data_IF_891960611969
#
_entry.id   IF_891960611969
#
_cell.length_a   1.000
_cell.length_b   1.000
_cell.length_c   1.000
_cell.angle_alpha   90.00
_cell.angle_beta   90.00
_cell.angle_gamma   90.00
#
_symmetry.space_group_name_H-M   'P 1'
#
loop_
_entity.id
_entity.type
_entity.pdbx_description
1 polymer ?
#
# COMPACT_ATOMS: atom_id res chain seq x y z
N UNK A 1 15.38 47.44 -16.68
CA UNK A 1 14.21 46.53 -16.56
C UNK A 1 15.65 45.77 -16.18
N UNK A 2 15.33 45.41 -14.25
CA UNK A 2 15.90 44.64 -13.75
C UNK A 2 15.17 43.06 -13.93
N UNK A 3 16.19 42.29 -13.98
CA UNK A 3 16.01 40.30 -14.20
C UNK A 3 16.60 40.03 -12.65
N UNK A 4 15.97 39.62 -11.45
CA UNK A 4 16.13 38.87 -10.27
C UNK A 4 16.08 37.60 -11.06
N UNK A 5 18.03 37.56 -10.72
CA UNK A 5 18.91 36.24 -11.09
C UNK A 5 18.61 35.66 -9.36
N UNK A 6 17.68 35.08 -9.54
CA UNK A 6 17.19 34.25 -8.17
C UNK A 6 18.41 33.31 -7.66
N UNK A 7 19.10 33.63 -6.84
CA UNK A 7 20.17 31.97 -6.06
C UNK A 7 19.64 31.25 -6.81
N UNK A 8 20.03 30.22 -7.63
CA UNK A 8 20.59 28.89 -7.28
C UNK A 8 21.38 28.33 -6.24
N UNK A 9 21.25 28.98 -5.05
CA UNK A 9 22.03 27.72 -3.72
C UNK A 9 21.68 26.36 -4.32
N UNK A 10 22.78 26.21 -5.49
CA UNK A 10 23.30 24.41 -4.95
C UNK A 10 23.50 24.09 -3.57
N UNK A 11 23.01 23.76 -2.46
CA UNK A 11 23.34 23.10 -1.23
C UNK A 11 24.06 21.86 -1.91
N UNK A 12 25.73 22.29 -1.96
CA UNK A 12 26.58 21.03 -2.19
C UNK A 12 25.94 20.30 -1.35
N UNK A 13 25.74 18.91 -1.96
CA UNK A 13 25.21 17.31 -0.77
C UNK A 13 27.23 17.19 -0.31
N UNK A 14 27.17 17.87 0.85
CA UNK A 14 27.36 17.09 1.76
C UNK A 14 27.23 16.38 2.31
N UNK A 15 27.70 14.89 1.74
CA UNK A 15 27.71 13.94 2.48
C UNK A 15 27.99 13.34 3.93
N UNK A 16 27.69 14.63 4.65
CA UNK A 16 27.20 14.15 6.47
C UNK A 16 25.56 13.50 6.25
N UNK A 17 25.56 12.34 5.81
CA UNK A 17 24.67 11.72 6.51
C UNK A 17 24.48 11.92 8.43
N UNK A 18 23.72 12.74 8.53
CA UNK A 18 23.68 13.29 9.78
C UNK A 18 23.14 11.87 10.77
N UNK A 19 24.09 11.15 11.34
CA UNK A 19 23.53 10.60 12.77
C UNK A 19 23.34 11.23 13.61
N UNK A 20 21.19 11.59 13.77
CA UNK A 20 20.50 11.84 14.24
C UNK A 20 20.35 10.69 15.71
N UNK A 21 20.64 10.87 16.58
CA UNK A 21 20.52 9.82 17.68
C UNK A 21 19.28 8.52 17.71
N UNK A 22 20.04 6.92 17.01
CA UNK A 22 19.05 6.22 17.12
C UNK A 22 19.04 5.51 18.45
N UNK A 23 18.24 5.66 19.40
CA UNK A 23 17.96 5.26 20.58
C UNK A 23 17.35 3.32 20.50
N UNK A 24 18.11 2.83 20.21
CA UNK A 24 17.47 1.07 19.98
C UNK A 24 17.56 0.54 21.53
N UNK A 25 17.95 1.12 22.66
CA UNK A 25 17.89 0.61 23.90
C UNK A 25 17.16 1.80 24.79
N UNK A 26 16.65 1.46 25.59
CA UNK A 26 16.35 2.40 27.34
C UNK A 26 17.72 2.45 27.58
N UNK A 27 18.80 3.35 27.34
CA UNK A 27 19.94 4.05 27.77
C UNK A 27 19.39 4.40 28.73
N UNK A 28 19.67 4.90 30.15
CA UNK A 28 19.25 5.46 30.77
C UNK A 28 19.38 7.20 30.82
N UNK A 29 18.53 7.85 31.32
CA UNK A 29 18.27 9.15 31.52
C UNK A 29 19.63 10.01 30.70
N UNK A 30 20.00 10.88 29.86
CA UNK A 30 21.09 11.68 29.05
C UNK A 30 21.44 12.38 30.55
N UNK A 31 22.56 12.38 30.79
CA UNK A 31 23.15 13.01 32.03
C UNK A 31 22.99 14.30 31.83
N UNK A 32 22.16 14.95 32.21
CA UNK A 32 21.72 16.83 32.35
C UNK A 32 23.29 17.26 32.25
N UNK A 33 23.13 18.06 31.20
CA UNK A 33 24.44 18.65 30.66
C UNK A 33 24.34 19.97 31.22
N UNK A 34 24.88 19.81 32.99
CA UNK A 34 24.47 20.99 34.34
C UNK A 34 24.80 22.67 34.04
N UNK A 35 25.41 22.63 32.44
CA UNK A 35 25.72 23.77 32.69
C UNK A 35 24.96 24.44 30.99
N UNK A 36 23.40 23.91 30.74
CA UNK A 36 22.43 24.49 29.21
C UNK A 36 21.17 25.11 29.74
N UNK A 37 21.26 26.28 29.06
CA UNK A 37 20.16 27.14 29.31
C UNK A 37 19.20 26.14 28.27
N UNK A 38 17.49 26.27 28.41
CA UNK A 38 16.46 25.78 27.17
C UNK A 38 16.43 26.87 26.65
N UNK A 39 16.33 26.43 25.15
CA UNK A 39 16.45 27.23 23.97
C UNK A 39 15.18 26.93 23.57
N UNK A 40 14.35 28.15 23.43
CA UNK A 40 13.49 28.49 23.28
C UNK A 40 13.08 28.32 21.62
N UNK A 41 12.35 27.08 20.97
CA UNK A 41 12.27 26.54 19.99
C UNK A 41 10.87 26.07 19.88
N UNK A 42 10.39 25.78 19.13
CA UNK A 42 8.96 25.18 18.79
C UNK A 42 8.88 24.51 16.85
N UNK A 43 8.77 23.74 17.30
CA UNK A 43 8.14 22.78 16.40
C UNK A 43 6.87 22.44 15.95
N UNK A 44 6.60 23.07 14.83
CA UNK A 44 5.42 23.02 14.06
C UNK A 44 4.60 21.66 13.07
N UNK A 45 5.75 21.44 12.43
CA UNK A 45 5.22 20.60 11.20
C UNK A 45 6.75 19.81 11.14
N UNK A 46 6.51 17.98 10.82
CA UNK A 46 7.95 17.32 10.58
C UNK A 46 6.87 16.70 9.10
N UNK A 47 7.49 16.92 8.05
CA UNK A 47 7.54 15.88 6.68
C UNK A 47 8.05 14.78 6.21
N UNK A 48 7.52 13.75 5.62
CA UNK A 48 8.45 12.55 4.73
C UNK A 48 7.55 13.01 3.56
N UNK A 49 8.62 14.00 1.88
CA UNK A 49 7.81 14.47 1.00
C UNK A 49 8.05 13.33 -0.28
N UNK A 50 7.47 12.64 -1.02
CA UNK A 50 7.05 11.40 -1.82
C UNK A 50 8.36 12.53 -2.98
N UNK A 51 8.59 13.90 -3.24
CA UNK A 51 9.29 14.71 -4.14
C UNK A 51 10.74 14.18 -3.47
N UNK A 52 10.91 14.52 -2.14
CA UNK A 52 12.22 14.33 -1.89
C UNK A 52 12.79 12.87 -1.65
N UNK A 53 11.82 11.45 -1.82
CA UNK A 53 12.57 10.22 -1.91
C UNK A 53 12.40 9.74 -2.90
N UNK A 54 13.12 10.20 -3.65
CA UNK A 54 12.94 9.17 -4.98
C UNK A 54 13.87 7.90 -5.14
N UNK A 55 13.53 7.39 -6.06
CA UNK A 55 14.28 6.16 -6.08
C UNK A 55 15.89 7.13 -7.07
N UNK A 56 17.32 6.70 -6.83
CA UNK A 56 17.58 7.75 -7.22
C UNK A 56 18.51 7.29 -8.69
N UNK A 57 18.12 6.31 -9.03
CA UNK A 57 18.66 5.70 -10.67
C UNK A 57 17.66 6.59 -11.40
N UNK A 58 16.47 6.16 -11.31
CA UNK A 58 15.68 6.07 -11.92
C UNK A 58 14.91 7.65 -12.12
N UNK A 59 15.13 8.45 -11.02
CA UNK A 59 14.39 10.01 -10.75
C UNK A 59 12.83 10.06 -11.14
N UNK A 60 11.78 9.50 -11.36
CA UNK A 60 10.88 9.22 -11.53
C UNK A 60 9.93 8.21 -10.89
N UNK A 61 10.43 7.62 -10.43
CA UNK A 61 9.38 6.50 -9.85
C UNK A 61 10.06 7.08 -7.68
N UNK A 62 9.53 6.40 -7.04
CA UNK A 62 9.53 6.19 -5.30
C UNK A 62 10.48 5.54 -5.08
N UNK A 63 11.33 5.72 -3.92
CA UNK A 63 11.96 5.40 -3.39
C UNK A 63 11.84 3.66 -2.74
N UNK A 64 12.50 2.77 -2.30
CA UNK A 64 12.08 1.96 -2.15
C UNK A 64 11.57 1.46 -0.41
N UNK A 65 12.39 2.56 0.08
CA UNK A 65 12.44 3.42 1.35
C UNK A 65 10.32 4.30 1.38
N UNK A 66 10.26 4.66 0.73
CA UNK A 66 8.98 5.60 0.57
C UNK A 66 7.58 4.38 0.26
N UNK A 67 8.16 3.56 -0.43
CA UNK A 67 6.71 2.29 -0.99
C UNK A 67 6.93 1.63 0.43
N UNK A 68 7.88 1.08 0.94
CA UNK A 68 7.86 0.05 2.19
C UNK A 68 6.96 0.98 3.27
N UNK A 69 7.11 2.40 3.22
CA UNK A 69 5.89 2.95 4.92
C UNK A 69 4.47 3.01 4.59
N UNK A 70 4.21 2.59 3.27
CA UNK A 70 2.75 2.25 2.71
C UNK A 70 2.16 1.58 3.40
N UNK A 71 0.77 0.91 3.27
CA UNK A 71 -0.43 -0.20 3.37
C UNK A 71 -0.30 -0.86 2.01
N UNK A 72 -0.30 -1.67 1.93
CA UNK A 72 -0.10 -2.89 0.34
C UNK A 72 -1.44 -2.38 -0.34
N UNK A 73 -1.98 -2.20 -1.57
CA UNK A 73 -2.84 -2.17 -2.53
C UNK A 73 -3.10 -3.16 -3.00
N UNK A 74 -4.05 -3.45 -3.32
CA UNK A 74 -4.54 -4.31 -4.80
C UNK A 74 -5.19 -3.62 -5.57
N UNK A 75 -5.08 -3.11 -7.16
CA UNK A 75 -4.15 -3.54 -7.50
C UNK A 75 -2.70 -2.82 -6.41
N UNK A 76 -1.57 -3.09 -7.34
CA UNK A 76 -0.69 -2.53 -6.85
C UNK A 76 -0.09 -1.10 -7.47
N UNK A 77 0.25 -0.53 -6.22
CA UNK A 77 0.07 1.27 -6.37
C UNK A 77 1.43 1.69 -7.89
N UNK A 78 0.83 2.66 -8.23
CA UNK A 78 1.87 3.09 -9.26
C UNK A 78 2.73 3.84 -8.61
N UNK A 79 4.36 3.40 -9.09
CA UNK A 79 5.26 3.80 -7.81
C UNK A 79 5.99 5.54 -8.88
N UNK A 80 4.88 5.64 -10.12
CA UNK A 80 5.53 6.71 -10.82
C UNK A 80 5.23 7.83 -10.03
N UNK A 81 5.87 9.44 -10.37
CA UNK A 81 6.14 10.21 -9.47
C UNK A 81 4.60 11.14 -9.65
N UNK A 82 4.58 11.07 -11.19
CA UNK A 82 3.18 11.63 -11.46
C UNK A 82 2.22 11.54 -11.25
N UNK A 83 1.96 9.48 -10.65
CA UNK A 83 0.59 9.36 -10.20
C UNK A 83 0.26 9.23 -9.07
N UNK A 84 -0.69 10.06 -8.30
CA UNK A 84 -1.05 10.41 -6.64
C UNK A 84 -1.75 9.51 -6.13
N UNK A 85 -2.52 9.44 -4.68
CA UNK A 85 -3.08 8.82 -4.36
C UNK A 85 -4.35 8.40 -5.05
N UNK A 86 -5.54 9.67 -5.53
CA UNK A 86 -6.30 9.32 -6.54
C UNK A 86 -6.15 8.67 -7.90
N UNK A 87 -5.04 8.42 -8.30
CA UNK A 87 -4.72 7.58 -9.40
C UNK A 87 -3.84 6.01 -9.08
N UNK A 88 -4.07 5.58 -7.69
CA UNK A 88 -3.78 4.44 -7.10
C UNK A 88 -2.21 4.68 -6.65
N UNK A 89 -1.19 5.94 -7.59
CA UNK A 89 -0.12 6.11 -6.75
C UNK A 89 -0.10 6.24 -5.05
N UNK A 90 1.31 7.06 -4.85
CA UNK A 90 1.17 6.82 -3.54
C UNK A 90 1.28 8.28 -3.22
N UNK A 91 0.74 8.18 -1.85
CA UNK A 91 0.54 9.71 -1.21
C UNK A 91 1.73 10.96 -1.48
N UNK A 92 1.73 11.79 -1.05
CA UNK A 92 2.67 13.15 -1.39
C UNK A 92 3.44 12.80 0.17
N UNK A 93 2.97 12.36 1.18
CA UNK A 93 3.86 13.21 2.20
C UNK A 93 3.22 12.26 3.52
N UNK A 94 3.71 12.33 4.25
CA UNK A 94 3.57 11.61 5.52
C UNK A 94 3.49 13.35 6.27
N UNK A 95 2.81 13.86 7.45
CA UNK A 95 3.03 14.76 8.27
C UNK A 95 2.82 14.40 9.68
N UNK A 96 3.48 14.58 10.54
CA UNK A 96 3.47 15.06 11.73
C UNK A 96 3.11 16.40 11.99
N UNK A 97 1.55 16.44 12.86
CA UNK A 97 1.23 18.39 12.90
C UNK A 97 0.45 17.94 14.40
N UNK A 98 -0.51 19.44 14.81
CA UNK A 98 -1.05 19.25 15.70
C UNK A 98 -1.87 17.80 16.34
N UNK A 99 -1.60 17.60 17.74
CA UNK A 99 -1.87 16.29 18.00
C UNK A 99 -0.69 15.15 17.93
N UNK A 100 -0.10 15.14 17.01
CA UNK A 100 0.87 14.21 16.71
C UNK A 100 2.55 14.81 17.26
N UNK A 101 2.22 15.95 17.86
CA UNK A 101 3.45 16.80 18.70
C UNK A 101 3.26 16.76 19.72
N UNK A 102 3.77 15.86 21.21
CA UNK A 102 3.21 15.90 22.14
C UNK A 102 4.71 16.19 23.35
N UNK A 103 4.36 17.74 23.57
CA UNK A 103 5.95 18.13 24.42
C UNK A 103 7.26 18.33 23.29
N UNK A 104 7.85 17.37 23.59
CA UNK A 104 9.28 17.56 23.12
C UNK A 104 9.72 15.93 22.04
N UNK A 105 7.89 15.50 22.19
CA UNK A 105 7.98 14.31 20.90
C UNK A 105 7.02 14.20 19.93
N UNK A 106 8.12 14.01 18.68
CA UNK A 106 7.23 14.07 17.66
C UNK A 106 7.08 12.80 17.02
N UNK A 107 5.35 12.52 16.91
CA UNK A 107 5.06 11.02 16.03
C UNK A 107 4.88 11.36 14.74
N UNK A 108 5.69 10.46 13.95
CA UNK A 108 5.33 9.85 12.41
C UNK A 108 4.68 8.72 12.35
N UNK A 109 3.27 8.75 11.88
CA UNK A 109 2.21 7.89 12.18
C UNK A 109 2.68 7.03 10.84
N UNK A 110 2.39 6.06 10.65
CA UNK A 110 2.64 5.20 9.16
C UNK A 110 1.33 4.37 9.16
N UNK A 111 0.43 3.86 7.97
CA UNK A 111 -0.43 3.42 7.86
C UNK A 111 0.24 1.77 8.45
N UNK A 112 -0.99 1.23 9.33
CA UNK A 112 -0.15 -0.16 9.93
C UNK A 112 -0.05 -1.12 8.60
N UNK A 113 0.34 -1.81 8.67
CA UNK A 113 0.94 -2.85 7.69
C UNK A 113 1.14 -4.42 7.89
N UNK A 114 -0.12 -5.38 8.29
CA UNK A 114 0.09 -6.66 8.71
C UNK A 114 1.34 -7.38 8.25
N UNK A 115 1.92 -7.56 6.99
CA UNK A 115 2.52 -7.71 5.84
C UNK A 115 3.74 -6.85 5.54
N UNK A 116 4.21 -5.82 6.74
CA UNK A 116 4.90 -5.06 6.37
C UNK A 116 6.81 -5.85 6.18
N UNK A 117 7.57 -5.68 4.95
CA UNK A 117 8.74 -6.24 4.96
C UNK A 117 9.97 -4.78 5.17
N UNK A 118 10.99 -5.38 6.19
CA UNK A 118 11.94 -4.74 6.51
C UNK A 118 12.38 -4.02 5.50
N UNK A 119 13.45 -3.08 5.46
CA UNK A 119 14.35 -1.93 4.44
C UNK A 119 15.27 -3.44 4.25
N UNK A 120 15.75 -3.17 2.69
CA UNK A 120 16.86 -3.67 2.41
C UNK A 120 18.18 -3.58 2.49
N UNK A 121 18.45 -2.24 3.18
CA UNK A 121 19.72 -1.82 4.00
C UNK A 121 19.45 -0.49 4.47
N UNK A 122 20.48 0.18 4.90
CA UNK A 122 20.20 1.53 5.24
C UNK A 122 19.88 2.27 4.77
N UNK A 123 19.61 3.55 4.79
CA UNK A 123 19.06 4.27 4.21
C UNK A 123 19.01 6.06 4.89
N UNK A 124 19.24 7.15 3.82
CA UNK A 124 18.76 8.44 4.30
C UNK A 124 17.46 9.43 3.78
N UNK A 125 16.64 9.46 4.73
CA UNK A 125 15.36 9.96 5.13
C UNK A 125 15.03 11.16 4.72
N UNK A 126 14.78 12.10 3.48
CA UNK A 126 14.55 13.36 3.35
C UNK A 126 13.06 14.36 4.45
N UNK A 127 13.81 14.73 5.29
CA UNK A 127 12.54 15.06 6.37
C UNK A 127 12.69 16.38 6.36
N UNK A 128 11.73 17.38 6.06
CA UNK A 128 11.32 18.85 6.32
C UNK A 128 10.25 18.83 7.69
N UNK A 129 11.24 19.63 8.34
CA UNK A 129 10.48 20.28 9.12
C UNK A 129 10.29 21.60 9.48
N UNK A 130 9.56 22.35 10.16
CA UNK A 130 9.01 23.51 10.18
C UNK A 130 8.65 24.27 11.56
N UNK A 131 9.66 25.51 11.64
CA UNK A 131 9.52 25.95 12.79
C UNK A 131 8.16 27.10 12.95
N UNK A 132 7.72 27.28 14.40
CA UNK A 132 6.91 27.91 14.68
C UNK A 132 7.27 29.77 14.18
N UNK A 133 8.61 29.83 14.45
CA UNK A 133 8.88 31.32 13.70
C UNK A 133 10.28 31.39 13.24
N UNK A 134 11.08 32.04 13.06
CA UNK A 134 12.34 32.08 12.42
C UNK A 134 13.41 31.37 13.38
N UNK A 135 14.35 31.05 13.20
CA UNK A 135 15.27 30.44 13.83
C UNK A 135 16.86 30.34 13.47
N UNK A 136 17.60 31.28 13.88
CA UNK A 136 18.66 30.72 13.69
C UNK A 136 20.00 29.68 15.02
N UNK A 137 19.73 28.23 14.58
CA UNK A 137 20.31 27.61 15.81
C UNK A 137 21.32 26.70 14.65
N UNK A 138 22.03 25.51 15.73
CA UNK A 138 22.68 24.36 14.93
C UNK A 138 21.61 23.29 14.86
N UNK A 139 21.36 22.00 14.11
CA UNK A 139 21.65 20.77 14.58
C UNK A 139 22.66 20.09 15.14
N UNK A 140 23.09 19.61 15.65
CA UNK A 140 23.72 18.74 16.75
C UNK A 140 23.89 17.17 16.21
N UNK A 141 24.68 17.07 16.08
CA UNK A 141 25.00 15.22 15.32
C UNK A 141 25.58 14.77 16.97
N UNK A 142 25.70 13.47 16.88
CA UNK A 142 26.45 12.35 18.15
C UNK A 142 27.75 12.58 18.04
N UNK A 143 28.05 13.29 17.26
CA UNK A 143 29.61 13.25 17.16
C UNK A 143 29.88 15.20 17.65
N UNK A 144 29.05 15.69 17.92
CA UNK A 144 28.69 16.94 18.09
C UNK A 144 29.31 18.16 16.89
N UNK A 145 29.30 17.61 15.59
CA UNK A 145 28.97 18.09 14.32
C UNK A 145 28.01 19.08 14.18
N UNK A 146 28.28 20.59 13.62
CA UNK A 146 26.83 21.46 13.81
C UNK A 146 26.33 22.04 12.54
N UNK A 147 25.19 21.67 12.31
CA UNK A 147 24.74 21.63 10.92
C UNK A 147 23.80 23.48 11.22
N UNK A 148 24.51 24.22 10.64
CA UNK A 148 23.60 25.67 10.86
C UNK A 148 22.27 25.93 9.96
N UNK A 149 21.07 26.06 10.95
CA UNK A 149 20.06 26.36 10.47
C UNK A 149 18.92 27.79 10.49
N UNK A 150 18.78 28.29 9.71
CA UNK A 150 17.96 29.59 9.54
C UNK A 150 16.96 29.44 8.99
N UNK A 151 15.94 30.50 9.35
CA UNK A 151 14.87 30.46 8.84
C UNK A 151 13.39 29.88 9.45
N UNK A 152 12.34 29.61 8.69
CA UNK A 152 11.15 28.64 9.22
C UNK A 152 10.87 27.60 8.90
N UNK A 153 12.10 26.77 8.24
CA UNK A 153 11.42 25.71 7.64
C UNK A 153 13.34 24.89 7.68
N UNK A 154 13.91 23.82 7.29
CA UNK A 154 14.83 22.96 6.69
C UNK A 154 14.45 21.46 6.46
N UNK A 155 15.52 21.26 5.30
CA UNK A 155 15.67 20.07 5.37
C UNK A 155 16.45 19.18 5.74
N UNK A 156 16.22 18.22 6.26
CA UNK A 156 17.44 17.35 7.41
C UNK A 156 17.43 15.57 6.39
N UNK A 157 18.11 15.25 6.90
CA UNK A 157 18.96 14.11 6.34
C UNK A 157 18.88 13.42 7.64
N UNK A 158 18.03 12.46 7.61
CA UNK A 158 18.04 11.16 8.69
C UNK A 158 18.29 9.88 8.19
N UNK A 159 19.29 9.60 8.87
CA UNK A 159 19.57 8.10 8.84
C UNK A 159 18.61 7.21 9.75
N UNK A 160 18.31 6.35 8.97
CA UNK A 160 17.30 5.03 9.36
C UNK A 160 17.97 4.04 8.91
N UNK A 161 18.29 2.97 9.90
CA UNK A 161 18.88 1.59 9.68
C UNK A 161 17.91 0.69 9.64
N UNK A 162 18.30 -0.19 8.31
CA UNK A 162 17.34 -1.18 7.97
C UNK A 162 16.71 -2.14 9.59
N UNK A 163 17.45 -2.38 10.51
CA UNK A 163 16.99 -3.00 11.82
C UNK A 163 16.10 -2.20 12.50
N UNK A 164 16.30 -0.57 12.51
CA UNK A 164 15.19 -0.51 13.09
C UNK A 164 14.10 0.09 12.73
N UNK A 165 13.58 -0.29 11.07
CA UNK A 165 12.56 -0.17 10.62
C UNK A 165 11.90 -2.07 10.44
N UNK A 166 11.27 -1.96 11.08
CA UNK A 166 10.85 -3.73 11.41
C UNK A 166 9.32 -3.51 11.42
N UNK A 167 8.59 -4.32 11.35
CA UNK A 167 7.00 -4.13 11.46
C UNK A 167 7.35 -3.92 13.53
N UNK A 168 7.95 -5.20 13.93
CA UNK A 168 7.79 -5.25 16.05
C UNK A 168 8.37 -3.32 16.24
N UNK A 169 9.55 -3.01 15.38
CA UNK A 169 9.88 -1.99 16.19
C UNK A 169 8.55 -0.85 16.00
N UNK A 170 8.26 -0.65 14.28
CA UNK A 170 7.10 0.33 14.24
C UNK A 170 5.53 0.19 15.08
N UNK A 171 5.11 -1.18 15.62
CA UNK A 171 4.45 -1.43 16.58
C UNK A 171 4.93 -1.13 18.04
N UNK A 172 6.22 -1.02 18.12
CA UNK A 172 6.65 -1.08 19.49
C UNK A 172 6.63 0.45 19.90
N UNK A 173 6.47 1.20 19.03
CA UNK A 173 7.13 2.91 18.75
C UNK A 173 9.03 3.10 19.29
N UNK A 174 9.30 1.93 19.12
CA UNK A 174 10.91 1.94 19.69
C UNK A 174 11.65 2.16 18.88
N UNK A 175 11.19 3.25 17.04
CA UNK A 175 12.54 3.48 16.58
C UNK A 175 12.24 5.22 16.68
N UNK A 176 13.41 5.40 17.09
CA UNK A 176 13.52 7.23 17.46
C UNK A 176 14.57 7.98 17.53
N UNK A 177 14.30 8.74 16.80
CA UNK A 177 15.56 9.97 16.11
C UNK A 177 15.26 11.11 17.02
N UNK A 178 16.54 11.44 17.81
CA UNK A 178 16.77 12.93 18.53
C UNK A 178 17.66 13.92 17.93
N UNK A 179 16.61 15.29 17.39
CA UNK A 179 17.17 16.01 16.83
C UNK A 179 17.21 16.95 18.16
N UNK A 180 18.32 17.19 18.40
CA UNK A 180 19.39 18.27 19.24
C UNK A 180 19.95 19.72 18.63
N UNK A 181 18.70 20.94 18.85
CA UNK A 181 19.21 22.11 18.83
C UNK A 181 20.20 22.67 19.90
N UNK A 182 20.87 23.32 19.14
CA UNK A 182 22.12 24.30 19.83
C UNK A 182 22.24 25.77 19.84
N UNK A 183 22.15 26.37 20.18
CA UNK A 183 22.24 27.83 20.23
C UNK A 183 23.60 28.25 21.11
N UNK A 184 24.79 29.12 20.93
CA UNK A 184 25.92 29.71 21.06
C UNK A 184 25.11 30.84 22.08
N UNK A 185 25.36 30.52 23.36
CA UNK A 185 25.20 32.17 24.21
C UNK A 185 25.84 33.19 23.36
N UNK A 186 25.37 34.19 24.21
CA UNK A 186 25.95 35.52 23.35
C UNK A 186 26.84 36.09 23.23
N UNK A 187 27.81 35.36 24.88
CA UNK A 187 28.99 35.71 24.90
C UNK A 187 29.87 34.27 24.87
N UNK A 188 31.27 34.30 24.87
CA UNK A 188 32.12 33.40 25.12
C UNK A 188 32.13 32.39 26.50
N UNK A 189 31.23 32.57 27.31
CA UNK A 189 31.13 31.94 28.30
C UNK A 189 29.55 31.68 28.78
N UNK A 190 28.78 32.26 28.09
CA UNK A 190 27.71 32.33 28.19
C UNK A 190 26.83 30.76 28.24
N UNK A 191 26.48 29.98 28.51
CA UNK A 191 25.75 28.75 28.69
C UNK A 191 25.06 28.51 27.50
N UNK A 192 25.43 27.21 26.68
CA UNK A 192 24.83 26.84 25.67
C UNK A 192 22.89 26.57 25.87
N UNK A 193 22.26 27.34 24.75
CA UNK A 193 20.89 26.57 25.05
C UNK A 193 20.81 25.60 24.09
N UNK A 194 20.12 24.52 24.74
CA UNK A 194 19.43 23.21 23.95
C UNK A 194 18.03 23.11 24.06
N UNK A 195 17.55 22.74 22.91
CA UNK A 195 16.41 22.05 22.61
C UNK A 195 16.64 20.62 21.88
N UNK A 196 16.05 19.50 22.60
CA UNK A 196 15.76 18.38 22.11
C UNK A 196 13.97 17.78 21.30
N UNK A 197 14.25 17.23 20.66
CA UNK A 197 12.82 16.74 20.05
C UNK A 197 13.03 15.32 19.52
N UNK A 198 12.08 14.66 20.00
CA UNK A 198 12.46 12.88 19.38
C UNK A 198 11.59 12.19 19.12
N UNK A 199 11.95 12.21 17.71
CA UNK A 199 10.89 11.79 16.51
C UNK A 199 10.92 10.41 16.70
N UNK A 200 9.56 9.91 16.68
CA UNK A 200 9.03 8.37 17.01
C UNK A 200 8.46 8.09 15.69
N UNK A 201 8.88 7.01 15.03
CA UNK A 201 8.66 6.57 13.58
C UNK A 201 7.48 5.24 14.20
N UNK A 202 6.14 5.18 14.22
CA UNK A 202 5.34 3.71 14.50
C UNK A 202 4.37 4.21 13.39
N UNK A 203 3.73 2.74 13.46
CA UNK A 203 2.32 2.68 12.90
C UNK A 203 1.07 3.58 13.83
N UNK A 204 0.26 3.98 13.02
CA UNK A 204 -1.31 3.94 13.53
C UNK A 204 -1.71 3.14 14.45
N UNK A 205 -2.69 3.90 15.34
CA UNK A 205 -3.31 3.03 16.36
C UNK A 205 -4.35 2.66 15.63
N UNK A 206 -5.21 2.94 14.64
CA UNK A 206 -6.01 2.84 13.59
C UNK A 206 -5.54 1.60 12.84
N UNK A 207 -6.48 0.64 12.83
CA UNK A 207 -6.36 -0.34 12.07
C UNK A 207 -7.92 -0.36 11.30
N UNK A 208 -7.66 -0.83 10.36
CA UNK A 208 -9.10 -0.81 9.53
C UNK A 208 -9.55 -2.23 9.54
N UNK A 209 -11.09 -2.62 9.80
CA UNK A 209 -11.36 -4.00 9.43
C UNK A 209 -12.25 -3.86 8.19
N UNK A 210 -12.44 -2.84 7.23
CA UNK A 210 -12.84 -3.14 5.66
C UNK A 210 -12.00 -3.97 5.22
N UNK A 211 -13.11 -5.49 4.63
CA UNK A 211 -11.96 -6.58 3.60
C UNK A 211 -13.95 -7.14 2.98
N UNK A 212 -14.56 -5.53 2.75
CA UNK A 212 -15.22 -5.90 1.47
C UNK A 212 -15.33 -5.89 0.53
N UNK A 213 -15.21 -6.66 -0.99
CA UNK A 213 -15.19 -6.11 -2.16
C UNK A 213 -16.37 -5.78 -2.33
N UNK A 214 -16.33 -4.41 -3.28
CA UNK A 214 -17.22 -3.49 -4.00
C UNK A 214 -18.22 -4.27 -5.18
N UNK A 215 -19.42 -4.41 -5.84
CA UNK A 215 -19.84 -5.05 -6.69
C UNK A 215 -19.43 -5.03 -7.60
N UNK A 216 -18.63 -3.71 -7.82
CA UNK A 216 -17.98 -3.52 -9.67
C UNK A 216 -16.35 -3.04 -9.41
N UNK A 217 -16.08 -3.85 -7.60
CA UNK A 217 -14.51 -3.95 -7.98
C UNK A 217 -14.19 -5.47 -8.55
N UNK A 218 -14.60 -6.41 -8.68
CA UNK A 218 -13.89 -7.72 -9.43
C UNK A 218 -14.02 -7.80 -10.38
N UNK A 219 -12.71 -7.58 -10.81
CA UNK A 219 -12.11 -7.45 -12.16
C UNK A 219 -10.90 -8.20 -13.16
N UNK A 220 -11.37 -8.56 -14.33
CA UNK A 220 -10.01 -8.82 -15.37
C UNK A 220 -9.70 -8.10 -16.35
N UNK A 221 -8.34 -8.27 -16.38
CA UNK A 221 -7.91 -7.42 -17.48
C UNK A 221 -7.74 -8.58 -18.75
N UNK A 222 -8.60 -8.34 -19.83
CA UNK A 222 -8.63 -9.33 -21.38
C UNK A 222 -7.17 -8.95 -21.85
N UNK A 223 -6.08 -10.01 -21.92
CA UNK A 223 -4.61 -10.72 -21.91
C UNK A 223 -5.61 -10.75 -23.60
N UNK A 224 -4.02 -10.78 -24.42
CA UNK A 224 -4.17 -11.53 -25.96
C UNK A 224 -4.42 -12.55 -26.22
N UNK A 225 -3.41 -13.50 -26.76
CA UNK A 225 -3.59 -14.86 -27.33
C UNK A 225 -3.09 -15.70 -26.53
N UNK A 226 -2.26 -15.44 -25.85
CA UNK A 226 -1.53 -16.02 -24.92
C UNK A 226 -1.29 -15.62 -23.24
N UNK A 227 -1.49 -16.36 -21.88
CA UNK A 227 -1.49 -16.14 -20.94
C UNK A 227 -3.05 -16.22 -20.65
N UNK A 228 -2.82 -15.75 -19.10
CA UNK A 228 -4.59 -16.00 -18.32
C UNK A 228 -5.43 -14.10 -19.25
N UNK A 229 -6.75 -14.55 -18.66
CA UNK A 229 -7.80 -13.45 -19.19
C UNK A 229 -7.53 -13.80 -21.14
N UNK A 230 -7.21 -14.70 -21.73
CA UNK A 230 -7.42 -14.87 -23.04
C UNK A 230 -8.20 -13.94 -24.07
N UNK A 231 -8.39 -13.61 -25.07
CA UNK A 231 -9.19 -12.72 -25.12
C UNK A 231 -10.54 -13.73 -25.85
N UNK A 232 -10.28 -14.91 -26.39
CA UNK A 232 -11.12 -15.69 -26.74
C UNK A 232 -12.39 -16.21 -25.59
N UNK A 233 -11.75 -15.96 -24.45
CA UNK A 233 -12.63 -16.46 -23.38
C UNK A 233 -14.03 -15.75 -22.82
N UNK A 234 -13.77 -14.53 -23.54
CA UNK A 234 -14.71 -13.48 -23.47
C UNK A 234 -15.83 -13.41 -24.73
N UNK A 235 -16.50 -12.64 -24.49
CA UNK A 235 -17.53 -12.27 -25.67
C UNK A 235 -17.03 -11.38 -26.73
N UNK A 236 -16.99 -12.04 -28.18
CA UNK A 236 -16.29 -11.88 -29.22
C UNK A 236 -16.10 -9.84 -28.94
N UNK A 237 -16.79 -9.25 -28.60
CA UNK A 237 -16.92 -7.54 -28.55
C UNK A 237 -15.69 -6.79 -27.82
N UNK A 238 -15.37 -8.03 -26.72
CA UNK A 238 -14.13 -7.50 -26.04
C UNK A 238 -12.90 -7.41 -26.65
N UNK A 239 -12.23 -6.45 -25.84
CA UNK A 239 -10.73 -6.39 -26.90
C UNK A 239 -9.33 -6.16 -26.01
N UNK A 240 -8.17 -7.06 -26.04
CA UNK A 240 -7.14 -6.87 -25.38
C UNK A 240 -7.20 -5.69 -24.83
N UNK A 241 -7.00 -5.36 -23.17
CA UNK A 241 -6.92 -4.37 -22.11
C UNK A 241 -7.99 -3.82 -21.84
N UNK A 242 -9.19 -3.81 -22.20
CA UNK A 242 -10.63 -4.25 -21.42
C UNK A 242 -10.42 -4.77 -20.11
N UNK A 243 -11.31 -4.17 -19.19
CA UNK A 243 -11.48 -4.63 -18.08
C UNK A 243 -13.00 -5.22 -18.05
N UNK A 244 -13.16 -6.43 -18.17
CA UNK A 244 -14.15 -7.47 -17.93
C UNK A 244 -14.51 -7.23 -16.14
N UNK A 245 -15.63 -7.55 -15.94
CA UNK A 245 -16.39 -7.23 -14.66
C UNK A 245 -17.00 -8.23 -13.99
N UNK A 246 -16.57 -9.19 -12.80
CA UNK A 246 -17.33 -10.30 -12.67
C UNK A 246 -18.86 -9.85 -12.18
N UNK A 247 -20.12 -10.62 -12.46
CA UNK A 247 -21.22 -10.23 -12.06
C UNK A 247 -21.54 -10.27 -10.81
N UNK A 248 -21.55 -9.23 -9.77
CA UNK A 248 -22.05 -9.39 -7.93
C UNK A 248 -23.38 -9.83 -8.04
N UNK A 249 -23.59 -11.14 -7.30
CA UNK A 249 -25.27 -11.57 -7.41
C UNK A 249 -25.42 -11.04 -5.97
N UNK A 250 -26.29 -10.10 -5.75
CA UNK A 250 -26.99 -9.33 -4.84
C UNK A 250 -27.21 -10.49 -4.00
N UNK A 251 -27.42 -10.30 -2.34
CA UNK A 251 -27.81 -11.01 -1.23
C UNK A 251 -29.56 -11.22 -1.34
N UNK A 252 -30.50 -12.42 -1.59
CA UNK A 252 -31.57 -12.31 -1.40
C UNK A 252 -31.88 -13.30 -0.05
N UNK A 253 -32.45 -12.34 1.00
CA UNK A 253 -33.24 -13.06 2.12
C UNK A 253 -32.10 -13.57 3.00
N UNK A 254 -30.66 -12.69 2.79
CA UNK A 254 -29.15 -13.00 3.77
C UNK A 254 -28.81 -14.50 3.46
N UNK A 255 -29.09 -14.98 2.17
CA UNK A 255 -28.39 -16.26 1.80
C UNK A 255 -27.02 -15.87 0.88
N UNK A 256 -26.17 -15.04 1.58
CA UNK A 256 -25.31 -14.25 1.08
C UNK A 256 -24.40 -13.30 2.14
N UNK A 257 -24.17 -13.79 3.44
CA UNK A 257 -23.76 -12.68 4.14
C UNK A 257 -22.29 -12.27 4.37
N UNK A 258 -21.67 -13.16 3.34
CA UNK A 258 -20.46 -13.03 3.80
C UNK A 258 -19.28 -13.55 4.89
N UNK A 259 -19.97 -14.57 5.03
CA UNK A 259 -19.86 -15.82 6.09
C UNK A 259 -19.14 -16.85 5.80
N UNK A 260 -18.33 -17.77 6.28
CA UNK A 260 -17.96 -19.14 5.21
C UNK A 260 -19.43 -20.19 5.03
N UNK A 261 -20.18 -20.14 5.69
CA UNK A 261 -21.22 -20.73 5.24
C UNK A 261 -22.14 -20.21 3.94
N UNK A 262 -21.81 -18.60 4.04
CA UNK A 262 -23.13 -17.89 3.04
C UNK A 262 -21.91 -16.70 2.43
N UNK A 263 -21.10 -17.22 1.72
CA UNK A 263 -20.07 -16.13 0.82
C UNK A 263 -20.89 -15.32 0.24
N UNK A 264 -20.57 -14.47 0.13
CA UNK A 264 -20.62 -13.42 -0.86
C UNK A 264 -20.49 -13.88 -2.38
N UNK A 265 -21.37 -14.16 -3.78
CA UNK A 265 -20.98 -14.60 -5.05
C UNK A 265 -20.67 -13.77 -6.11
N UNK A 266 -19.34 -13.91 -6.69
CA UNK A 266 -19.46 -12.77 -7.89
C UNK A 266 -19.46 -14.02 -9.41
N UNK A 267 -19.76 -14.16 -10.04
CA UNK A 267 -20.12 -14.88 -11.16
C UNK A 267 -19.22 -14.05 -12.50
N UNK A 268 -18.72 -15.31 -13.18
CA UNK A 268 -18.57 -15.21 -14.79
C UNK A 268 -19.07 -15.64 -15.72
N UNK A 269 -20.02 -14.88 -16.26
CA UNK A 269 -21.60 -15.82 -16.75
C UNK A 269 -21.19 -15.98 -18.24
N UNK A 270 -22.12 -17.51 -18.58
CA UNK A 270 -21.79 -17.63 -20.12
C UNK A 270 -22.62 -16.25 -20.72
N UNK A 271 -22.32 -16.11 -22.12
CA UNK A 271 -23.09 -15.04 -22.44
C UNK A 271 -24.55 -15.54 -23.21
N UNK A 272 -25.77 -14.89 -23.31
CA UNK A 272 -26.55 -15.00 -24.17
C UNK A 272 -26.37 -15.73 -25.12
N UNK A 273 -27.21 -16.34 -25.94
CA UNK A 273 -27.71 -16.89 -27.47
C UNK A 273 -27.62 -15.34 -28.40
N UNK A 274 -28.19 -14.82 -27.84
CA UNK A 274 -28.42 -13.60 -28.70
C UNK A 274 -27.70 -11.97 -28.41
N UNK A 275 -26.52 -12.27 -27.68
CA UNK A 275 -25.59 -11.41 -27.74
C UNK A 275 -24.92 -11.13 -29.03
N UNK A 276 -25.93 -10.02 -30.26
CA UNK A 276 -24.88 -9.59 -31.22
C UNK A 276 -25.64 -8.32 -31.31
N UNK A 277 -24.28 -7.48 -31.16
CA UNK A 277 -24.25 -5.88 -31.39
C UNK A 277 -25.47 -4.90 -31.77
N UNK A 278 -25.64 -3.80 -31.34
CA UNK A 278 -25.27 -2.85 -31.28
C UNK A 278 -24.18 -2.72 -29.75
N UNK A 279 -25.08 -2.63 -28.98
CA UNK A 279 -24.32 -2.16 -27.49
C UNK A 279 -24.57 -3.15 -26.51
N UNK A 280 -23.90 -4.81 -26.44
CA UNK A 280 -24.30 -5.19 -25.96
C UNK A 280 -23.39 -5.33 -24.51
N UNK A 281 -23.77 -5.00 -23.08
CA UNK A 281 -23.46 -4.96 -21.88
C UNK A 281 -23.32 -6.31 -21.15
N UNK A 282 -22.16 -6.17 -20.33
CA UNK A 282 -21.81 -7.64 -19.56
C UNK A 282 -23.02 -7.86 -18.63
N UNK A 283 -23.89 -6.86 -18.10
CA UNK A 283 -24.98 -6.80 -16.91
C UNK A 283 -25.97 -7.55 -17.89
N UNK A 284 -26.24 -7.31 -19.13
CA UNK A 284 -26.94 -7.99 -20.13
C UNK A 284 -27.24 -9.00 -20.46
N UNK A 285 -25.71 -9.13 -21.21
CA UNK A 285 -25.45 -10.47 -21.72
C UNK A 285 -24.73 -11.01 -21.81
N UNK A 286 -24.15 -11.33 -20.56
CA UNK A 286 -23.23 -11.91 -19.51
C UNK A 286 -21.68 -11.70 -20.24
N UNK A 287 -20.74 -11.99 -19.27
CA UNK A 287 -18.87 -11.97 -20.00
C UNK A 287 -17.84 -12.52 -20.59
N UNK A 288 -18.62 -13.91 -20.92
CA UNK A 288 -17.73 -14.64 -21.53
C UNK A 288 -18.51 -15.74 -23.07
N UNK A 289 -18.13 -15.89 -23.64
CA UNK A 289 -18.85 -16.78 -24.82
C UNK A 289 -19.23 -17.35 -24.20
N UNK A 290 -21.00 -17.56 -25.51
CA UNK A 290 -22.00 -18.57 -25.10
C UNK A 290 -21.71 -20.06 -24.74
N UNK A 291 -20.88 -20.52 -25.40
CA UNK A 291 -20.54 -22.21 -24.71
C UNK A 291 -20.06 -22.09 -23.89
N UNK A 292 -19.28 -21.22 -22.69
CA UNK A 292 -18.68 -21.12 -21.75
C UNK A 292 -17.23 -21.48 -21.72
N UNK A 293 -16.47 -21.59 -20.88
CA UNK A 293 -15.06 -21.72 -21.10
C UNK A 293 -14.21 -23.05 -20.27
N UNK A 294 -13.36 -23.41 -21.27
CA UNK A 294 -13.02 -24.90 -20.82
C UNK A 294 -11.36 -25.30 -20.20
N UNK A 295 -11.81 -26.25 -19.20
CA UNK A 295 -10.71 -26.14 -18.18
C UNK A 295 -8.70 -25.55 -18.84
N UNK A 296 -8.72 -25.52 -20.02
CA UNK A 296 -6.89 -25.03 -21.02
C UNK A 296 -7.21 -23.57 -20.52
N UNK A 297 -8.65 -22.72 -20.55
CA UNK A 297 -8.89 -21.16 -20.12
C UNK A 297 -8.69 -21.24 -18.58
N UNK A 298 -7.72 -20.13 -18.15
CA UNK A 298 -7.58 -19.80 -16.86
C UNK A 298 -7.52 -18.40 -16.72
N UNK A 299 -8.08 -17.83 -15.55
CA UNK A 299 -8.07 -16.46 -15.07
C UNK A 299 -7.08 -16.21 -14.28
N UNK A 300 -7.19 -14.72 -14.09
CA UNK A 300 -6.61 -13.84 -12.99
C UNK A 300 -7.50 -12.32 -12.96
N UNK A 301 -7.88 -12.23 -11.52
CA UNK A 301 -8.81 -11.12 -11.60
C UNK A 301 -7.28 -9.87 -11.24
N UNK A 302 -6.77 -9.62 -12.14
CA UNK A 302 -5.63 -8.51 -11.99
C UNK A 302 -6.05 -7.38 -11.95
N UNK A 303 -7.38 -6.97 -12.01
CA UNK A 303 -8.21 -5.81 -12.12
C UNK A 303 -9.42 -5.94 -10.84
N UNK A 304 -9.26 -6.62 -9.94
CA UNK A 304 -9.47 -6.65 -8.66
C UNK A 304 -8.91 -5.39 -7.89
N UNK A 305 -10.43 -4.77 -6.91
CA UNK A 305 -9.40 -3.75 -6.12
C UNK A 305 -10.41 -4.42 -4.72
N UNK A 306 -9.12 -4.46 -3.86
CA UNK A 306 -9.35 -4.26 -2.45
C UNK A 306 -9.65 -3.06 -1.28
N UNK A 307 -10.31 -3.13 -0.47
CA UNK A 307 -10.08 -1.99 0.43
C UNK A 307 -8.18 -2.06 0.77
N UNK A 308 -8.32 -0.98 0.76
CA UNK A 308 -6.29 -0.73 2.04
C UNK A 308 -6.09 -1.81 2.74
N UNK A 309 -5.12 -2.44 2.70
CA UNK A 309 -4.19 -3.15 3.32
C UNK A 309 -5.46 -4.64 3.31
N UNK A 310 -6.40 -4.71 2.61
CA UNK A 310 -7.13 -6.22 2.46
C UNK A 310 -6.31 -6.93 1.54
N UNK A 311 -6.50 -8.50 2.03
CA UNK A 311 -5.16 -9.23 1.36
C UNK A 311 -6.48 -10.80 0.91
N UNK A 312 -5.99 -11.26 0.02
CA UNK A 312 -6.18 -12.97 0.09
C UNK A 312 -5.71 -13.92 1.14
N UNK A 313 -6.45 -14.17 2.25
CA UNK A 313 -6.43 -15.82 2.73
C UNK A 313 -6.05 -16.72 2.00
N UNK A 314 -5.20 -17.42 1.67
CA UNK A 314 -5.21 -18.73 0.55
C UNK A 314 -5.91 -20.02 1.82
N UNK A 315 -6.51 -20.84 1.82
CA UNK A 315 -6.68 -22.09 2.61
C UNK A 315 -5.95 -23.15 1.85
N UNK A 316 -5.72 -23.79 3.21
CA UNK A 316 -4.67 -24.99 2.98
C UNK A 316 -5.07 -26.56 2.19
N UNK A 317 -6.74 -26.41 2.05
CA UNK A 317 -6.70 -27.72 0.96
C UNK A 317 -6.71 -27.95 0.13
N UNK A 318 -6.03 -29.17 -0.68
CA UNK A 318 -5.45 -28.90 -1.82
C UNK A 318 -6.69 -29.06 -2.87
N UNK A 319 -5.92 -28.56 -4.33
CA UNK A 319 -7.03 -28.68 -5.78
C UNK A 319 -6.75 -29.86 -5.76
N UNK A 320 -8.38 -30.81 -6.03
CA UNK A 320 -8.69 -31.86 -6.53
C UNK A 320 -8.12 -32.65 -7.86
N UNK A 321 -7.29 -33.34 -7.34
CA UNK A 321 -6.43 -33.53 -9.20
C UNK A 321 -7.69 -34.12 -10.04
N UNK A 322 -8.83 -34.02 -9.89
CA UNK A 322 -9.32 -35.07 -11.03
C UNK A 322 -11.00 -34.44 -10.65
N UNK A 323 -11.75 -34.12 -11.93
CA UNK A 323 -12.97 -32.79 -11.75
C UNK A 323 -13.65 -33.92 -12.54
N UNK A 324 -14.32 -34.85 -11.01
CA UNK A 324 -15.36 -35.62 -11.20
C UNK A 324 -17.35 -35.61 -11.27
N UNK A 325 -17.26 -34.16 -10.43
CA UNK A 325 -18.36 -34.03 -10.34
C UNK A 325 -18.82 -32.78 -10.87
N UNK A 326 -19.95 -32.08 -11.16
CA UNK A 326 -20.49 -30.99 -11.94
C UNK A 326 -20.31 -29.70 -10.86
N UNK A 327 -20.00 -29.71 -9.77
CA UNK A 327 -19.62 -28.52 -9.25
C UNK A 327 -18.16 -28.75 -9.13
N UNK A 328 -17.40 -27.70 -9.66
CA UNK A 328 -16.13 -27.88 -8.91
C UNK A 328 -15.66 -27.14 -8.09
N UNK A 329 -15.29 -27.00 -6.89
CA UNK A 329 -15.37 -26.11 -5.33
C UNK A 329 -13.89 -26.24 -5.05
N UNK A 330 -13.34 -25.02 -4.88
CA UNK A 330 -11.51 -25.06 -4.85
C UNK A 330 -11.80 -23.65 -3.48
N UNK A 331 -10.86 -24.31 -2.56
CA UNK A 331 -10.65 -23.02 -1.37
C UNK A 331 -9.27 -22.31 -1.55
N UNK A 332 -8.85 -23.00 -2.53
CA UNK A 332 -7.46 -22.79 -2.32
C UNK A 332 -6.63 -22.14 -3.24
N UNK A 333 -7.63 -21.69 -4.06
CA UNK A 333 -7.04 -20.64 -5.13
C UNK A 333 -7.55 -19.20 -5.16
N UNK A 334 -5.45 -18.19 -5.16
CA UNK A 334 -5.82 -16.77 -4.85
C UNK A 334 -6.25 -16.19 -6.36
N UNK A 335 -7.58 -15.72 -6.54
CA UNK A 335 -7.93 -15.23 -7.75
C UNK A 335 -7.05 -14.32 -8.27
N UNK A 336 -6.14 -13.38 -7.85
CA UNK A 336 -5.55 -12.81 -8.38
C UNK A 336 -4.43 -13.29 -9.25
N UNK A 337 -3.69 -14.36 -8.72
CA UNK A 337 -2.65 -14.67 -9.44
C UNK A 337 -2.79 -16.17 -9.97
N UNK A 338 -3.85 -16.85 -9.69
CA UNK A 338 -4.22 -18.23 -10.28
C UNK A 338 -3.37 -19.35 -9.56
N UNK A 339 -2.82 -18.47 -8.51
CA UNK A 339 -2.59 -19.88 -7.73
C UNK A 339 -2.82 -20.58 -6.22
N UNK A 340 -2.13 -21.64 -6.07
CA UNK A 340 -2.38 -22.15 -4.30
C UNK A 340 -0.86 -21.93 -3.92
N UNK A 341 -1.16 -22.33 -2.76
CA UNK A 341 -0.15 -22.77 -1.67
C UNK A 341 1.22 -23.76 -2.23
N UNK A 342 0.28 -24.40 -3.05
CA UNK A 342 1.65 -25.73 -3.29
C UNK A 342 1.60 -25.33 -4.88
N UNK A 343 1.34 -24.65 -5.70
CA UNK A 343 1.13 -24.61 -7.48
C UNK A 343 1.17 -22.81 -7.98
N UNK A 344 2.15 -23.00 -8.46
CA UNK A 344 2.30 -21.43 -8.25
C UNK A 344 2.76 -21.23 -9.96
N UNK A 345 2.19 -21.54 -10.48
CA UNK A 345 2.36 -21.58 -12.27
C UNK A 345 1.45 -20.87 -13.11
N UNK A 346 0.27 -20.91 -12.39
CA UNK A 346 -0.81 -19.53 -12.36
C UNK A 346 -1.82 -19.68 -13.52
N UNK A 347 -2.12 -20.82 -13.57
CA UNK A 347 -3.06 -21.88 -13.91
C UNK A 347 -4.28 -22.87 -13.20
N UNK A 348 -4.36 -21.91 -11.73
CA UNK A 348 -5.39 -22.95 -11.33
C UNK A 348 -6.94 -22.19 -11.20
N UNK A 349 -7.01 -21.31 -11.53
CA UNK A 349 -8.54 -20.42 -11.79
C UNK A 349 -8.94 -20.28 -13.01
N UNK A 350 -9.64 -21.80 -13.27
CA UNK A 350 -9.76 -22.13 -14.47
C UNK A 350 -11.26 -22.40 -15.10
N UNK A 351 -11.52 -22.27 -16.27
CA UNK A 351 -13.02 -22.82 -16.71
C UNK A 351 -13.20 -24.60 -16.61
N UNK A 352 -14.33 -25.49 -17.05
CA UNK A 352 -14.56 -26.91 -16.16
C UNK A 352 -14.33 -27.22 -18.07
N UNK A 353 -13.92 -28.91 -17.62
CA UNK A 353 -13.87 -30.15 -18.54
C UNK A 353 -14.93 -29.80 -19.98
N UNK A 354 -16.23 -29.85 -19.31
CA UNK A 354 -17.60 -29.32 -20.09
C UNK A 354 -18.14 -28.10 -19.90
N UNK A 355 -17.10 -27.15 -20.59
CA UNK A 355 -17.99 -25.61 -20.66
C UNK A 355 -18.94 -25.18 -21.03
N UNK A 356 -20.18 -26.46 -21.31
CA UNK A 356 -21.27 -25.95 -22.35
C UNK A 356 -22.16 -26.47 -20.71
N UNK A 357 -22.14 -27.02 -19.72
CA UNK A 357 -23.18 -27.61 -18.91
C UNK A 357 -22.30 -27.51 -17.75
N UNK A 358 -21.55 -27.19 -17.60
CA UNK A 358 -20.42 -27.94 -15.82
C UNK A 358 -19.58 -25.48 -15.86
N UNK A 359 -20.08 -25.55 -14.21
CA UNK A 359 -19.54 -24.42 -13.78
C UNK A 359 -18.61 -24.77 -12.78
N UNK A 360 -17.31 -24.03 -12.91
CA UNK A 360 -16.56 -24.01 -11.44
C UNK A 360 -16.06 -22.96 -10.92
N UNK A 361 -16.65 -22.94 -9.29
CA UNK A 361 -16.44 -22.22 -8.19
C UNK A 361 -15.36 -22.54 -7.25
N UNK A 362 -15.08 -20.92 -7.33
CA UNK A 362 -14.02 -21.35 -6.54
C UNK A 362 -13.97 -19.85 -4.61
N UNK A 363 -13.86 -20.66 -4.30
CA UNK A 363 -13.87 -19.99 -2.42
C UNK A 363 -12.62 -19.40 -1.93
N UNK A 364 -13.04 -18.01 -1.91
CA UNK A 364 -11.92 -17.04 -1.00
C UNK A 364 -12.17 -16.37 -0.14
N UNK A 365 -11.21 -16.42 0.74
CA UNK A 365 -10.98 -14.90 2.01
C UNK A 365 -10.34 -14.00 2.12
N UNK A 366 -11.12 -13.08 2.53
CA UNK A 366 -10.16 -11.68 2.42
C UNK A 366 -10.46 -11.08 3.88
N UNK A 367 -9.27 -11.04 4.04
CA UNK A 367 -8.97 -10.54 5.38
C UNK A 367 -8.56 -9.16 5.30
N UNK A 368 -9.04 -8.27 6.18
CA UNK A 368 -8.94 -6.94 6.14
C UNK A 368 -7.28 -6.31 6.69
N UNK A 369 -7.08 -5.37 6.92
CA UNK A 369 -6.12 -4.78 7.59
C UNK A 369 -5.62 -4.94 9.17
N UNK A 370 -6.59 -5.21 9.39
CA UNK A 370 -6.32 -5.71 10.94
C UNK A 370 -5.90 -7.13 11.26
N UNK A 371 -6.46 -7.77 10.36
CA UNK A 371 -4.95 -9.38 10.53
C UNK A 371 -6.57 -10.32 11.43
N UNK A 372 -7.59 -9.13 11.44
CA UNK A 372 -8.82 -10.58 12.27
C UNK A 372 -9.78 -10.64 11.49
N UNK A 373 -10.49 -9.52 10.89
CA UNK A 373 -12.12 -9.56 9.95
C UNK A 373 -11.94 -9.80 8.93
N UNK A 374 -13.05 -10.91 8.94
CA UNK A 374 -13.08 -12.00 7.20
C UNK A 374 -13.95 -11.75 7.17
N UNK A 375 -13.86 -11.88 5.63
CA UNK A 375 -14.90 -11.91 4.33
C UNK A 375 -15.17 -12.95 3.68
N UNK A 376 -16.02 -14.14 2.88
CA UNK A 376 -15.78 -14.76 2.26
C UNK A 376 -16.71 -14.52 1.29
N UNK A 377 -15.76 -15.39 -0.02
CA UNK A 377 -16.44 -14.96 -1.08
C UNK A 377 -16.15 -16.21 -1.97
N UNK A 378 -17.14 -15.97 -2.76
CA UNK A 378 -17.39 -17.31 -4.34
C UNK A 378 -17.25 -16.80 -5.90
N UNK A 379 -16.04 -17.15 -6.34
CA UNK A 379 -16.49 -17.07 -7.94
C UNK A 379 -16.92 -18.06 -8.50
N UNK A 380 -17.82 -17.74 -9.60
CA UNK A 380 -17.99 -18.84 -10.20
C UNK A 380 -18.44 -18.53 -11.46
N UNK A 381 -17.41 -19.70 -12.24
CA UNK A 381 -17.07 -19.71 -13.73
C UNK A 381 -18.11 -20.21 -14.21
N UNK A 382 -18.28 -19.74 -16.14
CA UNK A 382 -19.53 -20.39 -16.52
C UNK A 382 -20.73 -20.60 -15.98
N UNK A 383 -20.94 -19.48 -15.13
CA UNK A 383 -22.68 -19.39 -14.35
C UNK A 383 -23.12 -19.41 -15.47
N UNK A 384 -24.88 -19.05 -15.16
CA UNK A 384 -25.70 -19.33 -16.44
C UNK A 384 -25.97 -17.53 -17.01
N UNK A 385 -26.49 -17.49 -18.24
CA UNK A 385 -26.57 -16.52 -19.26
C UNK A 385 -27.58 -15.36 -18.21
N UNK A 386 -27.64 -14.62 -18.39
CA UNK A 386 -28.14 -13.22 -17.69
C UNK A 386 -29.44 -13.56 -17.89
N UNK A 387 -30.65 -13.70 -16.91
CA UNK A 387 -32.41 -14.38 -17.01
C UNK A 387 -33.03 -12.82 -17.12
N UNK A 388 -32.50 -11.90 -17.40
CA UNK A 388 -33.19 -10.37 -17.35
C UNK A 388 -33.67 -10.22 -19.04
N UNK A 389 -34.62 -9.94 -19.55
CA UNK A 389 -35.65 -9.34 -20.95
C UNK A 389 -34.90 -7.77 -21.41
N UNK A 390 -35.00 -7.88 -22.59
CA UNK A 390 -34.95 -6.07 -22.69
C UNK A 390 -36.26 -5.22 -22.24
#
# INVERSE_FOLDING_TARGET
MKTNKIFKNTLSLLTLGLVVFSCSKPSEDPKTDQNSKALDLEVTSVKIEKAQNLNESKKTEVSEFYEKLFITKTPARDKKLAADEGSNGYPDKFEAKDGDIKGDTIFIKFPYNPNFVALSADMIIKTKVTFKSSVDVFLEDKNGNKLPIKGTEVELPVKVAARDLTKATLEAASTKQVFRFTKPGAIANDPISVKEYTVVLKFSDSKSDLCAIEPDAFGFKVGGTSNANLIASFRATKTTGDIVRAHYVAPNSNDKDGTETRPFEFELRKAKSTASTPTPTDTTDGELKTTGVEATAYFKADALKLPDGAFIEIGDTPYPATANSNIFACNSVNPITGNTKSITNGQNLKGNADASSKKSEYKFTVVAQDGTTKKYYKLTINADAPTGSN
#
